data_IF_451695534207
#
_entry.id   IF_451695534207
#
_cell.length_a   1.000
_cell.length_b   1.000
_cell.length_c   1.000
_cell.angle_alpha   90.00
_cell.angle_beta   90.00
_cell.angle_gamma   90.00
#
_symmetry.space_group_name_H-M   'P 1'
#
loop_
_entity.id
_entity.type
_entity.pdbx_description
1 polymer ?
#
# COMPACT_ATOMS: atom_id res chain seq x y z
N UNK A 1 -20.28 22.75 -25.32
CA UNK A 1 -21.30 21.73 -25.27
C UNK A 1 -20.09 20.62 -25.76
N UNK A 2 -18.98 20.38 -26.52
CA UNK A 2 -18.09 18.91 -25.85
C UNK A 2 -17.35 19.24 -25.15
N UNK A 3 -17.09 20.07 -23.91
CA UNK A 3 -15.91 20.43 -23.11
C UNK A 3 -16.84 20.25 -22.30
N UNK A 4 -17.76 20.48 -22.22
CA UNK A 4 -18.29 19.52 -20.88
C UNK A 4 -19.20 18.57 -20.66
N UNK A 5 -19.27 17.54 -21.82
CA UNK A 5 -19.27 16.40 -22.39
C UNK A 5 -17.95 15.45 -21.83
N UNK A 6 -17.10 16.09 -22.12
CA UNK A 6 -16.03 15.62 -21.53
C UNK A 6 -15.52 15.55 -20.56
N UNK A 7 -15.51 16.78 -19.68
CA UNK A 7 -15.18 17.08 -18.13
C UNK A 7 -16.67 15.87 -17.28
N UNK A 8 -17.96 15.60 -18.08
CA UNK A 8 -19.05 14.98 -17.26
C UNK A 8 -18.23 13.12 -17.56
N UNK A 9 -17.85 12.98 -18.65
CA UNK A 9 -17.30 11.32 -18.65
C UNK A 9 -15.83 11.18 -17.64
N UNK A 10 -14.79 12.42 -17.75
CA UNK A 10 -13.89 11.94 -16.64
C UNK A 10 -14.17 11.94 -15.60
N UNK A 11 -15.28 12.72 -15.07
CA UNK A 11 -16.00 13.23 -13.52
C UNK A 11 -16.39 11.41 -13.07
N UNK A 12 -17.62 11.01 -14.17
CA UNK A 12 -18.03 10.05 -13.88
C UNK A 12 -17.18 8.44 -14.19
N UNK A 13 -15.98 8.26 -14.57
CA UNK A 13 -14.91 7.88 -14.76
C UNK A 13 -14.10 7.51 -13.16
N UNK A 14 -14.06 9.07 -12.51
CA UNK A 14 -13.39 8.82 -11.51
C UNK A 14 -14.28 8.30 -10.05
N UNK A 15 -15.28 8.63 -10.28
CA UNK A 15 -16.62 8.00 -9.26
C UNK A 15 -16.59 6.46 -9.69
N UNK A 16 -16.36 6.04 -10.73
CA UNK A 16 -16.27 4.34 -11.11
C UNK A 16 -14.81 3.67 -10.75
N UNK A 17 -14.20 4.51 -11.06
CA UNK A 17 -12.48 3.94 -10.64
C UNK A 17 -12.06 3.92 -8.49
N UNK A 18 -12.79 4.97 -8.24
CA UNK A 18 -12.65 5.30 -6.93
C UNK A 18 -14.15 4.21 -5.79
N UNK A 19 -14.64 4.28 -6.62
CA UNK A 19 -15.75 3.54 -5.97
C UNK A 19 -15.77 2.31 -4.80
N UNK A 20 -15.12 0.98 -5.69
CA UNK A 20 -14.59 0.22 -5.03
C UNK A 20 -13.36 0.30 -3.73
N UNK A 21 -12.67 1.52 -3.75
CA UNK A 21 -11.79 1.53 -2.86
C UNK A 21 -13.00 2.45 -1.46
N UNK A 22 -13.51 3.88 -2.02
CA UNK A 22 -14.09 4.29 -1.05
C UNK A 22 -15.21 3.40 -0.22
N UNK A 23 -16.00 2.45 -0.80
CA UNK A 23 -16.91 1.66 -0.65
C UNK A 23 -16.50 0.63 0.87
N UNK A 24 -15.53 0.26 0.93
CA UNK A 24 -14.35 -0.73 1.68
C UNK A 24 -13.89 0.64 2.82
N UNK A 25 -14.09 1.29 2.63
CA UNK A 25 -12.88 2.34 3.45
C UNK A 25 -14.31 1.92 5.52
N UNK A 26 -13.03 2.41 6.34
CA UNK A 26 -13.74 2.22 7.77
C UNK A 26 -12.85 3.06 8.34
N UNK A 27 -13.46 4.12 9.39
CA UNK A 27 -12.72 5.06 9.66
C UNK A 27 -11.56 4.76 11.37
N UNK A 28 -12.33 3.51 11.62
CA UNK A 28 -11.25 2.81 12.68
C UNK A 28 -9.91 2.12 12.09
N UNK A 29 -9.11 2.27 11.47
CA UNK A 29 -8.64 1.23 10.56
C UNK A 29 -7.47 2.34 9.37
N UNK A 30 -6.28 2.59 10.32
CA UNK A 30 -5.20 3.38 9.25
C UNK A 30 -4.78 2.62 8.00
N UNK A 31 -5.73 1.17 7.65
CA UNK A 31 -4.99 0.32 6.55
C UNK A 31 -6.04 0.84 5.12
N UNK A 32 -6.98 1.37 5.24
CA UNK A 32 -7.99 1.93 4.57
C UNK A 32 -7.31 3.41 4.15
N UNK A 33 -7.06 4.19 5.02
CA UNK A 33 -5.63 5.45 4.81
C UNK A 33 -4.88 5.21 3.80
N UNK A 34 -3.98 4.24 3.87
CA UNK A 34 -3.14 4.02 3.11
C UNK A 34 -3.56 3.18 1.67
N UNK A 35 -4.61 2.45 1.92
CA UNK A 35 -5.28 2.06 0.18
C UNK A 35 -5.57 3.02 -0.51
N UNK A 36 -6.29 4.24 0.07
CA UNK A 36 -6.87 5.66 -0.46
C UNK A 36 -5.62 6.90 -0.76
N UNK A 37 -4.71 6.89 -0.32
CA UNK A 37 -3.46 7.06 -0.80
C UNK A 37 -2.75 6.50 -1.88
N UNK A 38 -2.51 5.33 -1.66
CA UNK A 38 -1.82 3.92 -2.83
C UNK A 38 -3.01 4.60 -3.72
N UNK A 39 -4.13 4.53 -3.85
CA UNK A 39 -5.07 4.51 -5.29
C UNK A 39 -5.14 5.95 -6.02
N UNK A 40 -4.26 7.29 -5.02
CA UNK A 40 -4.39 8.11 -5.49
C UNK A 40 -3.04 8.16 -6.09
N UNK A 41 -1.92 7.86 -6.00
CA UNK A 41 -0.61 7.80 -6.42
C UNK A 41 -0.89 6.73 -7.61
N UNK A 42 -1.44 5.84 -7.69
CA UNK A 42 -1.73 4.67 -8.91
C UNK A 42 -2.43 5.65 -9.91
N UNK A 43 -3.23 6.62 -9.45
CA UNK A 43 -3.91 7.81 -10.60
C UNK A 43 -2.93 8.71 -11.17
N UNK A 44 -2.22 8.86 -10.29
CA UNK A 44 -0.95 9.83 -10.52
C UNK A 44 0.07 9.28 -11.43
N UNK A 45 0.53 8.00 -11.06
CA UNK A 45 1.46 7.62 -12.37
C UNK A 45 1.12 7.44 -13.69
N UNK A 46 -0.39 7.05 -13.45
CA UNK A 46 -0.74 6.51 -14.75
C UNK A 46 -1.01 7.83 -15.67
N UNK A 47 -1.29 8.88 -14.78
CA UNK A 47 -1.52 10.46 -15.31
C UNK A 47 0.08 10.76 -16.07
N UNK A 48 0.85 10.91 -14.99
CA UNK A 48 2.12 11.09 -15.39
C UNK A 48 3.28 10.11 -16.83
N UNK A 49 2.14 8.65 -16.73
CA UNK A 49 2.85 8.32 -17.68
C UNK A 49 2.25 8.14 -18.86
N UNK A 50 0.84 8.45 -19.12
CA UNK A 50 0.03 8.97 -20.24
C UNK A 50 0.26 10.04 -20.96
N UNK A 51 0.36 10.03 -22.34
CA UNK A 51 0.17 11.26 -23.51
C UNK A 51 -0.39 12.29 -22.93
N UNK A 52 -1.10 12.70 -21.51
CA UNK A 52 -1.95 13.45 -21.29
C UNK A 52 -1.28 14.47 -20.22
N UNK A 53 0.22 14.44 -20.10
CA UNK A 53 1.30 15.13 -20.09
C UNK A 53 1.87 16.37 -20.19
N UNK A 54 2.46 17.28 -20.01
CA UNK A 54 2.67 18.32 -21.18
C UNK A 54 3.98 18.75 -20.15
N UNK A 55 4.25 17.91 -19.02
CA UNK A 55 5.89 18.19 -18.26
C UNK A 55 6.90 17.79 -18.92
N UNK A 56 8.05 18.54 -18.94
CA UNK A 56 9.45 17.43 -19.60
C UNK A 56 10.03 16.78 -18.78
N UNK A 57 9.54 16.52 -17.46
CA UNK A 57 10.14 15.87 -16.47
C UNK A 57 9.45 14.14 -15.77
N UNK A 58 7.63 14.32 -16.74
CA UNK A 58 7.14 13.43 -16.45
C UNK A 58 7.38 11.91 -16.29
N UNK A 59 7.77 11.45 -17.09
CA UNK A 59 8.74 9.81 -16.11
C UNK A 59 9.29 9.50 -15.24
N UNK A 60 9.98 11.07 -14.56
CA UNK A 60 11.09 10.98 -13.65
C UNK A 60 9.78 10.88 -12.36
N UNK A 61 8.61 12.00 -13.10
CA UNK A 61 7.43 12.19 -11.81
C UNK A 61 7.45 11.15 -11.66
N UNK A 62 6.56 9.95 -12.32
CA UNK A 62 5.54 9.31 -12.56
C UNK A 62 6.78 7.96 -11.95
N UNK A 63 8.21 7.99 -12.09
CA UNK A 63 8.89 6.89 -11.46
C UNK A 63 8.94 7.13 -9.79
N UNK A 64 8.81 8.13 -9.15
CA UNK A 64 9.07 8.39 -8.35
C UNK A 64 7.63 8.41 -7.42
N UNK A 65 6.47 8.70 -8.28
CA UNK A 65 5.77 8.26 -7.50
C UNK A 65 5.35 6.74 -7.41
N UNK A 66 5.63 5.92 -8.73
CA UNK A 66 5.82 4.76 -8.58
C UNK A 66 6.62 4.35 -6.94
N UNK A 67 7.33 4.76 -6.84
CA UNK A 67 8.33 4.13 -5.74
C UNK A 67 8.09 4.39 -4.32
N UNK A 68 7.48 5.50 -4.13
CA UNK A 68 6.59 5.50 -2.79
C UNK A 68 5.27 4.87 -3.04
N UNK A 69 4.71 4.08 -4.34
CA UNK A 69 3.03 3.34 -4.62
C UNK A 69 3.97 2.14 -4.08
N UNK A 70 5.07 1.76 -4.36
CA UNK A 70 5.62 0.31 -4.32
C UNK A 70 5.35 -0.06 -2.72
N UNK A 71 6.38 1.02 -1.90
CA UNK A 71 6.81 0.90 -0.38
C UNK A 71 5.13 0.70 0.39
N UNK A 72 4.21 1.92 -0.36
CA UNK A 72 3.10 1.53 0.54
C UNK A 72 3.03 0.37 0.27
N UNK A 73 2.46 -0.25 -0.77
CA UNK A 73 1.58 -1.46 -1.31
C UNK A 73 2.71 -2.67 -0.49
N UNK A 74 3.77 -2.52 0.08
CA UNK A 74 4.62 -3.46 0.91
C UNK A 74 3.52 -3.60 2.26
N UNK A 75 3.49 -2.50 2.53
CA UNK A 75 2.72 -2.16 3.93
C UNK A 75 1.40 -2.52 3.68
N UNK A 76 0.33 -2.65 3.07
CA UNK A 76 -1.17 -2.76 2.42
C UNK A 76 -0.82 -4.07 2.21
N UNK A 77 -0.19 -4.71 1.72
CA UNK A 77 -0.06 -6.15 1.56
C UNK A 77 0.49 -6.70 2.07
N UNK A 78 0.98 -6.64 3.18
CA UNK A 78 2.02 -7.66 4.49
C UNK A 78 3.19 -8.32 3.82
N UNK A 79 3.39 -7.77 2.79
CA UNK A 79 4.64 -8.37 1.88
C UNK A 79 6.00 -8.60 2.25
N UNK A 80 6.05 -8.07 3.51
CA UNK A 80 7.33 -9.16 4.49
C UNK A 80 7.05 -10.21 4.92
N UNK A 81 5.83 -9.94 5.97
CA UNK A 81 5.25 -10.80 7.11
C UNK A 81 4.90 -12.07 6.15
N UNK A 82 4.62 -12.13 4.81
CA UNK A 82 3.71 -13.12 3.78
C UNK A 82 5.45 -13.82 3.47
N UNK A 83 6.48 -13.51 3.98
CA UNK A 83 7.25 -14.28 3.06
C UNK A 83 8.10 -14.60 4.54
N UNK A 84 7.82 -14.88 5.95
CA UNK A 84 8.31 -15.47 6.70
C UNK A 84 7.66 -16.55 6.80
N UNK A 85 8.35 -17.81 6.33
CA UNK A 85 8.56 -19.20 6.10
C UNK A 85 8.73 -19.72 7.87
N UNK A 86 7.13 -20.54 8.33
CA UNK A 86 7.49 -21.22 9.32
C UNK A 86 6.56 -22.33 9.75
N UNK A 87 7.24 -23.58 10.31
CA UNK A 87 6.16 -24.52 10.48
C UNK A 87 5.33 -24.34 11.83
N UNK A 88 4.69 -24.07 11.73
CA UNK A 88 3.68 -23.51 12.69
C UNK A 88 2.99 -24.99 14.04
N UNK A 89 3.35 -26.33 13.11
CA UNK A 89 2.92 -27.22 14.02
C UNK A 89 3.32 -27.85 15.21
N UNK A 90 4.90 -27.17 15.25
CA UNK A 90 5.99 -27.60 16.71
C UNK A 90 5.54 -26.62 17.61
N UNK A 91 4.54 -25.81 17.99
CA UNK A 91 4.78 -24.67 18.86
C UNK A 91 2.83 -24.97 18.52
N UNK A 92 2.21 -24.56 17.57
CA UNK A 92 1.06 -24.55 17.78
C UNK A 92 0.34 -25.77 17.86
N UNK A 93 -0.47 -26.02 18.39
CA UNK A 93 -1.42 -27.47 18.61
C UNK A 93 -2.99 -27.40 18.86
N UNK A 94 -4.06 -28.16 18.63
CA UNK A 94 -5.53 -28.12 19.17
C UNK A 94 -5.46 -29.37 19.91
N UNK A 95 -6.11 -28.73 21.03
CA UNK A 95 -6.43 -29.15 22.22
C UNK A 95 -7.75 -29.32 22.47
N UNK A 96 -8.43 -29.74 23.09
CA UNK A 96 -9.58 -29.87 23.37
C UNK A 96 -10.78 -29.10 22.68
N UNK A 97 -10.85 -28.82 21.51
CA UNK A 97 -11.36 -27.66 20.46
C UNK A 97 -10.13 -26.12 20.89
N UNK A 98 -9.78 -26.05 21.83
CA UNK A 98 -8.87 -24.87 21.44
C UNK A 98 -7.27 -24.79 21.05
N UNK A 99 -6.81 -23.38 20.33
CA UNK A 99 -5.40 -23.51 20.63
C UNK A 99 -4.58 -23.13 21.54
N UNK A 100 -3.58 -24.16 21.53
CA UNK A 100 -2.68 -24.40 22.63
C UNK A 100 -1.29 -23.35 21.68
N UNK A 101 -0.34 -22.55 22.36
CA UNK A 101 0.82 -21.92 21.34
C UNK A 101 1.65 -21.84 22.56
N UNK A 102 2.66 -22.96 22.38
CA UNK A 102 3.47 -22.81 23.02
C UNK A 102 4.76 -21.98 23.04
N UNK A 103 4.92 -20.87 23.74
CA UNK A 103 5.51 -20.18 23.89
C UNK A 103 6.79 -19.98 24.49
N UNK A 104 7.21 -21.14 25.36
CA UNK A 104 8.86 -21.48 25.25
C UNK A 104 9.52 -21.73 24.04
N UNK A 105 8.53 -22.76 23.13
CA UNK A 105 9.48 -23.15 22.12
C UNK A 105 10.43 -22.29 21.37
N UNK A 106 11.78 -23.31 21.37
CA UNK A 106 12.43 -22.19 20.62
C UNK A 106 12.33 -21.50 19.09
N UNK A 107 11.34 -22.52 18.31
CA UNK A 107 10.76 -21.72 16.90
C UNK A 107 9.95 -20.92 17.09
N UNK A 108 9.25 -20.99 18.12
CA UNK A 108 8.06 -20.04 18.32
C UNK A 108 8.98 -18.91 18.69
N UNK A 109 9.89 -18.68 19.82
CA UNK A 109 10.61 -17.17 19.32
C UNK A 109 11.38 -16.93 18.45
N UNK A 110 11.70 -18.07 17.42
CA UNK A 110 12.73 -17.10 16.34
C UNK A 110 11.61 -16.73 15.48
N UNK A 111 10.59 -17.31 15.06
CA UNK A 111 9.66 -17.05 14.30
C UNK A 111 8.90 -15.61 14.93
N UNK A 112 8.66 -15.26 16.35
CA UNK A 112 7.90 -14.64 16.48
C UNK A 112 9.35 -13.31 16.28
N UNK A 113 10.29 -13.31 16.62
CA UNK A 113 11.58 -12.28 16.22
C UNK A 113 11.93 -11.92 14.82
N UNK A 114 11.22 -13.45 13.59
CA UNK A 114 11.10 -12.72 12.32
C UNK A 114 9.80 -12.00 11.84
N UNK A 115 8.75 -12.56 12.29
CA UNK A 115 7.40 -11.60 12.44
C UNK A 115 7.79 -9.95 12.27
N UNK A 116 8.27 -10.25 13.71
CA UNK A 116 8.42 -8.40 14.63
C UNK A 116 9.46 -7.74 13.49
N UNK A 117 10.51 -8.38 13.13
CA UNK A 117 11.43 -7.85 11.80
C UNK A 117 10.75 -7.67 10.51
N UNK A 118 9.86 -8.84 9.90
CA UNK A 118 9.08 -8.02 8.95
C UNK A 118 8.10 -7.00 8.95
N UNK A 119 6.97 -7.02 9.94
CA UNK A 119 6.36 -6.18 10.69
C UNK A 119 7.15 -4.66 10.86
N UNK A 120 8.46 -4.56 11.39
CA UNK A 120 9.59 -3.52 11.44
C UNK A 120 9.68 -2.86 10.10
N UNK A 121 9.91 -3.70 9.06
CA UNK A 121 10.39 -3.28 7.31
C UNK A 121 9.08 -2.91 6.99
N UNK A 122 8.38 -3.08 7.21
CA UNK A 122 6.96 -2.74 6.37
C UNK A 122 6.50 -1.54 6.87
N UNK A 123 6.47 -1.18 8.03
CA UNK A 123 6.62 0.35 8.89
C UNK A 123 7.69 0.95 8.31
N UNK A 124 8.96 0.80 8.23
CA UNK A 124 10.43 1.73 7.20
C UNK A 124 9.64 1.47 6.12
N UNK A 125 9.22 0.80 5.41
CA UNK A 125 8.32 1.01 3.83
C UNK A 125 7.80 2.19 3.60
N UNK A 126 6.48 1.87 4.83
CA UNK A 126 5.27 2.89 5.06
C UNK A 126 5.74 4.12 5.10
N UNK A 127 6.57 4.95 6.36
CA UNK A 127 7.36 6.18 6.34
C UNK A 127 8.14 6.10 5.10
N UNK A 128 9.34 5.28 4.63
CA UNK A 128 9.51 5.83 3.16
C UNK A 128 9.19 6.71 2.47
N UNK A 129 7.57 5.46 1.95
CA UNK A 129 6.63 6.36 1.01
C UNK A 129 6.33 7.87 1.49
N UNK A 130 5.26 7.49 2.44
CA UNK A 130 5.50 9.14 2.98
C UNK A 130 6.24 10.34 3.16
N UNK A 131 7.72 9.80 3.12
CA UNK A 131 8.71 10.91 2.93
C UNK A 131 9.22 11.02 1.86
N UNK A 132 8.77 10.48 0.74
CA UNK A 132 8.76 10.62 -0.35
C UNK A 132 7.65 11.61 -1.36
N UNK A 133 6.44 11.70 -0.27
CA UNK A 133 5.37 12.54 -1.10
C UNK A 133 5.30 13.76 -0.28
N UNK A 134 5.97 13.51 1.19
CA UNK A 134 6.09 15.19 1.72
C UNK A 134 7.20 15.95 1.19
N UNK A 135 8.59 15.21 0.84
CA UNK A 135 9.54 15.65 0.18
C UNK A 135 9.24 16.37 -1.46
N UNK A 136 8.47 15.95 -1.99
CA UNK A 136 8.31 15.84 -3.50
C UNK A 136 6.81 16.53 -4.44
N UNK A 137 5.54 15.91 -3.20
CA UNK A 137 4.34 16.35 -4.15
C UNK A 137 4.05 17.48 -4.47
N UNK A 138 4.44 18.58 -3.77
CA UNK A 138 4.83 19.70 -4.41
C UNK A 138 5.62 20.23 -5.96
N UNK A 139 6.48 19.55 -6.05
CA UNK A 139 7.41 19.81 -7.36
C UNK A 139 7.01 18.91 -8.50
N UNK A 140 6.44 17.99 -7.81
CA UNK A 140 5.64 16.65 -9.31
C UNK A 140 4.75 17.58 -10.36
N UNK A 141 4.40 18.71 -10.24
CA UNK A 141 3.37 19.74 -10.85
C UNK A 141 4.27 20.91 -11.42
N UNK A 142 5.78 20.61 -11.39
CA UNK A 142 7.23 21.98 -12.01
C UNK A 142 7.16 21.28 -13.42
#
# INVERSE_FOLDING_TARGET
MLKQLHSLREGVSNLIRWFPIIWRDRDWDQENLYKIVHKKLEHMEDFFRSENTHIKAAKEVADEIREAKVLLANKINTAHTNKVDYDTDEFISLKNNEFNVDRENKNYKAWMKEMSAAEEQESKDMKAAFEIIGNKSESWWD
#
